data_IF_824876733567
#
_entry.id   IF_824876733567
#
_cell.length_a   1.000
_cell.length_b   1.000
_cell.length_c   1.000
_cell.angle_alpha   90.00
_cell.angle_beta   90.00
_cell.angle_gamma   90.00
#
_symmetry.space_group_name_H-M   'P 1'
#
loop_
_entity.id
_entity.type
_entity.pdbx_description
1 polymer ?
#
# COMPACT_ATOMS: atom_id res chain seq x y z
N UNK A 1 -11.65 -10.51 -12.00
CA UNK A 1 -10.45 -10.80 -11.49
C UNK A 1 -9.84 -10.93 -10.19
N UNK A 2 -9.39 -11.25 -9.90
CA UNK A 2 -9.19 -11.07 -7.99
C UNK A 2 -7.83 -10.19 -7.65
N UNK A 3 -7.44 -10.23 -9.00
CA UNK A 3 -6.24 -8.43 -9.17
C UNK A 3 -7.05 -7.07 -8.84
N UNK A 4 -8.30 -7.37 -9.51
CA UNK A 4 -8.82 -6.33 -9.27
C UNK A 4 -9.44 -5.72 -8.15
N UNK A 5 -10.05 -6.95 -7.53
CA UNK A 5 -10.70 -6.83 -6.37
C UNK A 5 -9.55 -6.50 -5.21
N UNK A 6 -8.42 -6.73 -4.92
CA UNK A 6 -7.04 -6.71 -4.17
C UNK A 6 -6.71 -5.09 -4.45
N UNK A 7 -6.73 -4.92 -5.92
CA UNK A 7 -6.36 -2.99 -5.81
C UNK A 7 -7.30 -2.57 -5.11
N UNK A 8 -8.58 -2.67 -5.21
CA UNK A 8 -9.87 -1.83 -4.41
C UNK A 8 -9.50 -1.72 -3.14
N UNK A 9 -9.02 -2.83 -2.52
CA UNK A 9 -8.87 -3.14 -1.28
C UNK A 9 -7.85 -2.33 -0.79
N UNK A 10 -6.92 -2.50 -1.55
CA UNK A 10 -5.48 -1.85 -1.03
C UNK A 10 -5.48 -0.15 -1.39
N UNK A 11 -6.15 0.25 -1.96
CA UNK A 11 -6.34 1.28 -2.26
C UNK A 11 -7.34 2.39 -1.18
N UNK A 12 -8.37 1.74 -0.94
CA UNK A 12 -9.05 1.98 0.26
C UNK A 12 -8.61 1.84 1.49
N UNK A 13 -7.41 0.75 1.75
CA UNK A 13 -6.84 0.88 3.31
C UNK A 13 -5.74 1.62 2.90
N UNK A 14 -5.23 1.98 1.72
CA UNK A 14 -4.03 3.38 1.78
C UNK A 14 -4.77 4.66 2.07
N UNK A 15 -5.92 4.72 1.54
CA UNK A 15 -6.68 5.87 1.70
C UNK A 15 -7.56 6.34 3.39
N UNK A 16 -7.84 5.43 3.84
CA UNK A 16 -7.95 5.41 4.98
C UNK A 16 -6.87 5.61 6.19
N UNK A 17 -5.52 5.59 5.78
CA UNK A 17 -4.67 5.77 6.49
C UNK A 17 -3.75 7.37 5.89
N UNK A 18 -4.11 7.45 4.53
CA UNK A 18 -3.59 8.56 4.13
C UNK A 18 -3.19 10.23 4.97
N UNK A 19 -3.41 10.81 6.01
CA UNK A 19 -3.26 11.58 6.82
C UNK A 19 -2.27 11.28 7.31
N UNK A 20 -2.18 10.07 7.63
CA UNK A 20 -0.65 9.39 8.73
C UNK A 20 0.26 9.22 7.86
N UNK A 21 0.10 8.70 6.72
CA UNK A 21 1.05 8.31 5.75
C UNK A 21 1.78 9.69 5.14
N UNK A 22 0.96 10.70 4.99
CA UNK A 22 1.45 11.74 4.27
C UNK A 22 2.41 12.74 5.29
N UNK A 23 2.11 12.76 6.61
CA UNK A 23 2.89 12.97 7.36
C UNK A 23 4.41 12.34 8.13
N UNK A 24 4.28 11.53 7.95
CA UNK A 24 5.13 10.66 7.44
C UNK A 24 6.33 10.19 6.25
N UNK A 25 5.75 10.55 4.89
CA UNK A 25 6.19 10.84 4.40
C UNK A 25 6.86 11.82 4.29
N UNK A 26 6.59 12.98 4.64
CA UNK A 26 7.60 14.41 4.68
C UNK A 26 8.24 14.42 6.30
N UNK A 27 8.15 13.64 7.34
CA UNK A 27 9.10 13.37 8.33
C UNK A 27 9.93 12.41 8.85
N UNK A 28 9.36 10.93 8.14
CA UNK A 28 9.86 9.71 8.46
C UNK A 28 10.03 8.59 6.96
N UNK A 29 10.58 9.88 6.19
CA UNK A 29 9.70 8.61 5.02
C UNK A 29 10.19 6.99 5.02
N UNK A 30 10.99 6.62 5.37
CA UNK A 30 11.54 5.34 5.64
C UNK A 30 10.07 4.35 6.19
N UNK A 31 9.55 5.15 7.75
CA UNK A 31 8.32 4.97 8.27
C UNK A 31 7.44 4.55 7.69
N UNK A 32 7.00 5.32 6.64
CA UNK A 32 5.87 5.93 6.02
C UNK A 32 5.70 4.50 4.68
N UNK A 33 6.87 4.43 4.00
CA UNK A 33 7.53 3.13 3.19
C UNK A 33 6.90 1.41 3.84
N UNK A 34 7.27 1.51 4.89
CA UNK A 34 7.12 0.33 5.74
C UNK A 34 5.87 -0.17 5.77
N UNK A 35 4.82 1.42 5.96
CA UNK A 35 3.90 0.95 6.64
C UNK A 35 2.91 0.84 5.39
N UNK A 36 3.50 1.35 4.50
CA UNK A 36 2.34 1.13 2.93
C UNK A 36 2.56 -0.53 2.43
N UNK A 37 3.90 -0.60 2.71
CA UNK A 37 4.31 -2.13 2.71
C UNK A 37 3.60 -3.25 3.72
N UNK A 38 3.38 -2.70 4.89
CA UNK A 38 2.63 -3.65 5.91
C UNK A 38 0.90 -3.55 5.78
N UNK A 39 0.96 -2.46 4.95
CA UNK A 39 -0.85 -2.59 5.16
C UNK A 39 -1.06 -3.14 3.57
N UNK A 40 -0.12 -3.33 2.33
CA UNK A 40 -0.15 -4.12 1.56
C UNK A 40 0.31 -6.36 1.72
N UNK A 41 0.57 -5.99 2.83
CA UNK A 41 0.74 -7.65 3.27
C UNK A 41 -0.46 -8.22 4.28
N UNK A 42 -1.15 -6.76 4.97
CA UNK A 42 -2.67 -7.26 5.58
C UNK A 42 -3.30 -7.63 4.37
N UNK A 43 -3.79 -6.67 3.67
CA UNK A 43 -4.40 -6.68 2.48
C UNK A 43 -4.72 -8.10 1.72
N UNK A 44 -2.96 -8.64 1.50
CA UNK A 44 -2.49 -9.94 0.91
C UNK A 44 -3.48 -11.21 1.69
N UNK A 45 -2.61 -10.87 2.77
CA UNK A 45 -3.57 -12.31 3.73
C UNK A 45 -4.87 -12.03 3.75
N UNK A 46 -6.04 -11.58 3.35
CA UNK A 46 -7.21 -11.74 3.25
C UNK A 46 -7.33 -12.59 1.86
N UNK A 47 -6.61 -12.68 0.88
CA UNK A 47 -6.35 -13.19 -0.23
C UNK A 47 -5.78 -14.81 -0.45
N UNK A 48 -4.99 -14.96 1.00
CA UNK A 48 -3.85 -15.93 1.27
C UNK A 48 -3.15 -15.71 -0.14
N UNK A 49 -2.58 -14.65 -0.40
CA UNK A 49 -1.12 -14.01 -1.24
C UNK A 49 -0.27 -13.41 -0.50
N UNK A 50 0.81 -13.41 -1.40
CA UNK A 50 1.83 -12.75 -0.57
C UNK A 50 2.23 -11.59 -1.65
N UNK A 51 1.84 -10.26 -1.03
CA UNK A 51 1.47 -9.09 -1.99
C UNK A 51 2.77 -7.85 -1.42
N UNK A 52 2.90 -8.10 -2.35
CA UNK A 52 4.74 -6.90 -2.50
C UNK A 52 4.02 -5.75 -2.55
N UNK A 53 3.89 -4.59 -1.79
CA UNK A 53 3.19 -3.43 -2.64
C UNK A 53 5.00 -2.29 -2.70
N UNK A 54 5.21 -1.39 -4.00
CA UNK A 54 5.88 -0.53 -4.23
C UNK A 54 5.19 0.43 -5.02
N UNK A 55 6.19 1.64 -3.94
CA UNK A 55 5.74 2.72 -3.86
C UNK A 55 6.52 3.50 -4.69
N UNK A 56 6.00 4.23 -6.23
CA UNK A 56 6.99 4.50 -6.69
C UNK A 56 7.64 6.15 -5.76
N UNK A 57 8.88 6.79 -6.00
CA UNK A 57 9.58 7.98 -4.97
C UNK A 57 8.68 8.53 -5.70
N UNK A 58 8.44 10.03 -5.14
CA UNK A 58 7.43 11.38 -5.47
C UNK A 58 6.61 11.14 -6.02
N UNK A 59 5.77 9.60 -5.95
CA UNK A 59 4.90 9.48 -6.87
C UNK A 59 3.32 9.90 -5.92
N UNK A 60 2.28 9.59 -6.66
CA UNK A 60 1.21 9.72 -5.53
C UNK A 60 0.70 8.62 -5.25
N UNK A 61 0.08 8.04 -3.82
CA UNK A 61 -0.37 7.25 -3.41
C UNK A 61 -0.79 6.41 -4.19
N UNK A 62 -2.05 7.35 -4.80
CA UNK A 62 -3.05 6.36 -5.94
C UNK A 62 -1.77 5.66 -7.07
N UNK A 63 -0.43 5.66 -7.25
CA UNK A 63 -0.03 5.05 -7.81
C UNK A 63 1.01 4.32 -7.57
N UNK A 64 0.99 3.49 -7.08
CA UNK A 64 1.62 1.96 -6.98
C UNK A 64 1.52 0.61 -7.69
N UNK A 65 2.86 0.20 -7.08
CA UNK A 65 2.76 -1.00 -8.25
C UNK A 65 2.76 -2.17 -7.20
N UNK A 66 2.19 -2.64 -7.64
CA UNK A 66 1.62 -4.25 -6.32
C UNK A 66 1.71 -5.59 -7.35
N UNK A 67 2.73 -6.46 -6.43
CA UNK A 67 3.01 -7.59 -7.13
C UNK A 67 2.45 -9.05 -6.23
N UNK A 68 1.68 -9.97 -6.75
CA UNK A 68 1.55 -11.04 -6.09
C UNK A 68 2.07 -12.44 -5.89
N UNK A 69 1.78 -13.51 -5.12
CA UNK A 69 2.51 -14.63 -5.37
C UNK A 69 1.28 -15.60 -5.15
#
# INVERSE_FOLDING_TARGET
>A
MIFTTITKDLQKELKSNLPQIMILLKKRPAIAYKTIGDIGKEVGKKYNIELLVNFPHKGKIENFDMYGK
#
